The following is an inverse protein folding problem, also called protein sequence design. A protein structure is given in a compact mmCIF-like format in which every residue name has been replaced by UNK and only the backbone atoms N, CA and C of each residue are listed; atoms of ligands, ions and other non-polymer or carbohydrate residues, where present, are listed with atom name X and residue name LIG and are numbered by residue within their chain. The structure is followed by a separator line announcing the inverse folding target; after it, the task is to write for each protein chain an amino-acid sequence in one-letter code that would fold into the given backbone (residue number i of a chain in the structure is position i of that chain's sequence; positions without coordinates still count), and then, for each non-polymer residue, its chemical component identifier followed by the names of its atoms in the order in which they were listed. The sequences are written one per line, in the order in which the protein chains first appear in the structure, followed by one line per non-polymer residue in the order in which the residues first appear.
data_IF_439781122546
#
_entry.id   IF_439781122546
#
_cell.length_a   1.000
_cell.length_b   1.000
_cell.length_c   1.000
_cell.angle_alpha   90.00
_cell.angle_beta   90.00
_cell.angle_gamma   90.00
#
_symmetry.space_group_name_H-M   'P 1'
#
loop_
_entity.id
_entity.type
_entity.pdbx_description
1 polymer ?
#
# COMPACT_ATOMS: atom_id res chain seq x y z
N UNK A 1 8.45 26.62 4.21
CA UNK A 1 8.33 25.23 4.95
C UNK A 1 9.73 24.61 5.01
N UNK A 2 10.21 24.22 6.38
CA UNK A 2 11.82 24.05 6.93
C UNK A 2 12.03 22.31 5.72
N UNK A 3 10.87 21.45 5.94
CA UNK A 3 11.45 20.20 4.76
C UNK A 3 12.17 20.38 3.24
N UNK A 4 10.95 21.40 2.63
CA UNK A 4 11.75 21.64 1.32
C UNK A 4 12.92 22.12 1.53
N UNK A 5 13.57 23.57 2.55
CA UNK A 5 14.92 23.98 2.13
C UNK A 5 15.64 23.14 3.00
N UNK A 6 16.25 21.78 3.70
CA UNK A 6 16.76 20.64 4.08
C UNK A 6 16.59 20.61 2.88
N UNK A 7 15.65 19.57 2.20
CA UNK A 7 16.10 18.72 0.37
C UNK A 7 16.65 19.56 -0.17
N UNK A 8 16.25 20.87 -0.42
CA UNK A 8 16.96 21.69 -1.68
C UNK A 8 18.25 21.83 -0.99
N UNK A 9 18.35 22.16 -0.31
CA UNK A 9 19.77 22.14 -0.14
C UNK A 9 20.88 21.26 0.33
N UNK A 10 20.33 19.71 0.74
CA UNK A 10 20.86 18.75 0.75
C UNK A 10 20.47 17.90 0.15
N UNK A 11 20.22 17.82 -1.06
CA UNK A 11 19.68 16.95 -1.70
C UNK A 11 20.35 15.78 -2.41
N UNK A 12 22.00 16.10 -2.46
CA UNK A 12 23.20 14.81 -2.28
C UNK A 12 23.52 14.28 -0.99
N UNK A 13 22.92 14.42 -0.39
CA UNK A 13 23.53 13.96 1.37
C UNK A 13 22.31 13.23 2.27
N UNK A 14 21.06 13.34 1.52
CA UNK A 14 20.11 12.66 2.53
C UNK A 14 19.52 12.04 1.16
N UNK A 15 19.27 10.66 2.10
CA UNK A 15 18.65 9.54 0.77
C UNK A 15 17.42 9.06 1.92
N UNK A 16 16.05 9.59 1.18
CA UNK A 16 14.57 9.16 1.25
C UNK A 16 14.86 7.58 2.05
N UNK A 17 14.71 7.18 3.10
CA UNK A 17 14.20 5.84 3.71
C UNK A 17 13.20 5.44 4.07
N UNK A 18 12.75 4.30 4.54
CA UNK A 18 11.26 4.06 4.83
C UNK A 18 11.47 4.41 5.84
N UNK A 19 12.14 4.63 7.21
CA UNK A 19 12.12 5.62 8.09
C UNK A 19 11.91 6.76 8.14
N UNK A 20 12.13 7.95 6.92
CA UNK A 20 11.36 8.89 6.73
C UNK A 20 9.91 8.90 6.19
N UNK A 21 9.92 7.90 5.30
CA UNK A 21 8.39 7.30 5.39
C UNK A 21 7.66 7.35 5.53
N UNK A 22 7.72 5.96 7.09
CA UNK A 22 7.31 6.12 7.74
C UNK A 22 7.07 7.18 9.13
N UNK A 23 7.86 8.42 8.99
CA UNK A 23 7.44 9.31 10.16
C UNK A 23 6.91 10.26 9.78
N UNK A 24 6.33 10.41 8.40
CA UNK A 24 5.54 11.08 7.10
C UNK A 24 4.20 10.17 7.70
N UNK A 25 4.13 9.25 7.47
CA UNK A 25 2.75 8.20 7.79
C UNK A 25 2.33 9.04 8.98
N UNK A 26 2.89 8.97 9.76
CA UNK A 26 2.36 9.35 11.74
C UNK A 26 2.21 11.02 11.51
N UNK A 27 2.20 11.86 10.71
CA UNK A 27 1.91 12.81 10.31
C UNK A 27 0.44 13.04 9.61
N UNK A 28 -0.25 13.17 10.55
CA UNK A 28 -1.92 13.13 10.15
C UNK A 28 -2.29 14.45 9.53
N UNK A 29 -1.78 15.83 10.11
CA UNK A 29 -2.12 17.26 9.76
C UNK A 29 -1.25 17.22 7.92
N UNK A 30 0.00 16.76 7.50
CA UNK A 30 0.54 16.91 5.97
C UNK A 30 1.30 15.90 5.65
N UNK A 31 1.25 14.59 6.20
CA UNK A 31 1.72 13.29 5.95
C UNK A 31 1.35 13.12 4.43
N UNK A 32 0.36 13.36 3.52
CA UNK A 32 0.21 13.57 2.03
C UNK A 32 1.19 14.44 1.20
N UNK A 33 1.30 15.42 1.35
CA UNK A 33 1.88 16.87 1.29
C UNK A 33 3.57 16.32 1.22
N UNK A 34 3.71 15.77 2.36
CA UNK A 34 5.39 15.45 3.28
C UNK A 34 5.60 14.34 1.93
N UNK A 35 4.97 13.21 1.71
CA UNK A 35 5.22 11.81 0.84
C UNK A 35 5.28 12.44 -0.55
N UNK A 36 4.41 13.09 -0.93
CA UNK A 36 4.69 13.75 -2.39
C UNK A 36 5.53 14.43 -2.38
N UNK A 37 6.20 15.31 -1.91
CA UNK A 37 7.46 15.73 -1.65
C UNK A 37 8.52 14.79 -1.73
N UNK A 38 8.58 13.75 -1.12
CA UNK A 38 9.62 13.09 -0.79
C UNK A 38 9.57 11.32 -1.85
N UNK A 39 8.90 11.95 -2.52
CA UNK A 39 8.99 10.81 -3.72
C UNK A 39 9.27 11.32 -4.71
N UNK A 40 9.39 12.98 -4.69
CA UNK A 40 9.68 13.68 -5.93
C UNK A 40 11.27 13.31 -7.06
N UNK A 41 11.45 12.89 -7.67
CA UNK A 41 12.59 12.55 -8.28
C UNK A 41 13.46 14.09 -8.42
N UNK A 42 13.18 14.83 -8.61
CA UNK A 42 13.28 15.95 -8.71
C UNK A 42 14.03 16.93 -7.79
N UNK A 43 13.34 16.69 -6.40
CA UNK A 43 13.91 17.00 -5.24
C UNK A 43 14.76 16.22 -4.60
N UNK A 44 14.57 14.87 -4.40
CA UNK A 44 14.80 13.79 -3.69
C UNK A 44 16.04 13.13 -4.62
N UNK A 45 16.59 11.87 -3.80
CA UNK A 45 17.32 10.48 -4.51
C UNK A 45 16.48 9.92 -3.73
N UNK A 46 15.49 8.99 -4.22
CA UNK A 46 15.06 8.29 -3.30
C UNK A 46 16.09 6.63 -3.72
N UNK A 47 16.00 5.87 -2.57
CA UNK A 47 16.32 4.54 -2.76
C UNK A 47 14.97 3.77 -2.81
N UNK A 48 14.84 2.91 -3.83
CA UNK A 48 13.01 1.95 -3.44
C UNK A 48 13.40 0.74 -3.35
N UNK A 49 12.94 0.25 -2.14
CA UNK A 49 13.24 -0.78 -1.36
C UNK A 49 12.21 -1.02 -1.31
N UNK A 50 12.00 -2.88 -1.57
CA UNK A 50 10.75 -3.54 -1.14
C UNK A 50 9.74 -2.88 0.14
N UNK A 51 10.42 -2.67 1.30
CA UNK A 51 10.20 -2.36 2.54
C UNK A 51 9.27 -0.71 2.70
N UNK A 52 9.62 0.00 1.67
CA UNK A 52 9.79 1.11 1.46
C UNK A 52 8.34 1.44 0.38
N UNK A 53 8.02 0.49 -0.59
CA UNK A 53 6.80 0.22 -0.65
C UNK A 53 5.52 -0.57 -0.11
N UNK A 54 6.09 -1.31 0.98
CA UNK A 54 5.37 -2.06 1.82
C UNK A 54 4.59 -1.03 2.53
N UNK A 55 5.38 0.09 3.68
CA UNK A 55 5.03 1.20 3.99
C UNK A 55 4.17 2.24 3.27
N UNK A 56 4.58 2.57 2.41
CA UNK A 56 3.75 3.19 1.56
C UNK A 56 2.31 2.42 1.48
N UNK A 57 2.30 0.94 0.90
CA UNK A 57 0.97 0.43 0.53
C UNK A 57 0.41 0.47 1.50
N UNK A 58 0.67 -0.04 3.03
CA UNK A 58 0.12 0.04 4.32
C UNK A 58 -0.76 1.07 4.80
N UNK A 59 0.51 2.34 4.68
CA UNK A 59 -0.32 3.54 5.61
C UNK A 59 -0.69 5.02 4.78
N UNK A 60 -0.63 4.64 3.19
CA UNK A 60 -0.68 6.06 2.48
C UNK A 60 -1.90 5.60 1.97
N UNK A 61 -2.07 7.03 0.48
CA UNK A 61 -3.43 6.46 -0.09
C UNK A 61 -2.74 6.28 -1.32
N UNK A 62 -3.55 5.99 -2.43
CA UNK A 62 -3.64 5.86 -3.88
C UNK A 62 -2.65 6.99 -4.70
N UNK A 63 -3.04 8.13 -3.92
CA UNK A 63 -2.14 9.41 -4.97
C UNK A 63 -0.43 8.70 -4.79
N UNK A 64 -0.36 8.30 -3.25
CA UNK A 64 1.19 8.23 -2.82
C UNK A 64 2.14 7.28 -3.86
N UNK A 65 0.91 6.33 -3.76
CA UNK A 65 1.21 4.85 -4.38
C UNK A 65 1.35 4.72 -6.04
N UNK A 66 0.42 5.88 -6.37
CA UNK A 66 0.76 6.50 -7.71
C UNK A 66 1.72 6.54 -8.25
N UNK A 67 1.95 7.92 -7.31
CA UNK A 67 3.54 8.81 -7.55
C UNK A 67 4.57 8.02 -8.30
N UNK A 68 4.67 7.17 -6.64
CA UNK A 68 5.69 6.06 -6.46
C UNK A 68 6.04 4.71 -7.95
N UNK A 69 4.93 4.53 -8.34
CA UNK A 69 4.77 3.98 -9.72
C UNK A 69 5.20 4.37 -10.81
N UNK A 70 4.68 6.06 -10.63
CA UNK A 70 4.84 6.87 -11.85
C UNK A 70 6.52 6.83 -12.09
N UNK A 71 7.36 7.21 -10.98
CA UNK A 71 8.26 7.94 -10.97
C UNK A 71 9.22 6.47 -11.16
N UNK A 72 9.21 5.00 -10.27
CA UNK A 72 10.05 4.19 -9.74
C UNK A 72 9.31 2.95 -10.28
N UNK A 73 8.01 2.96 -11.27
CA UNK A 73 7.51 1.48 -11.64
C UNK A 73 8.29 0.72 -12.53
N UNK A 74 9.35 0.46 -13.51
CA UNK A 74 10.25 -0.02 -13.76
C UNK A 74 11.10 -0.38 -12.91
N UNK A 75 11.51 0.27 -11.87
CA UNK A 75 11.99 -0.84 -10.72
C UNK A 75 11.44 -1.24 -9.80
N UNK A 76 10.12 -1.53 -9.47
CA UNK A 76 9.84 -2.31 -8.58
C UNK A 76 8.82 -3.64 -8.87
N UNK A 77 9.83 -4.28 -8.04
CA UNK A 77 8.21 -5.91 -7.83
C UNK A 77 7.46 -5.16 -7.15
N UNK A 78 6.41 -5.39 -7.13
CA UNK A 78 5.20 -6.33 -6.66
C UNK A 78 5.09 -7.68 -6.04
N UNK A 79 5.34 -7.84 -4.62
CA UNK A 79 5.32 -8.83 -4.41
C UNK A 79 4.17 -8.68 -3.47
N UNK A 80 3.93 -10.25 -2.58
CA UNK A 80 2.95 -11.03 -1.77
C UNK A 80 2.66 -9.86 -0.58
N UNK A 81 4.04 -9.68 -0.05
CA UNK A 81 3.91 -8.59 0.61
C UNK A 81 3.22 -7.38 0.55
N UNK A 82 3.89 -6.70 -0.46
CA UNK A 82 3.44 -5.45 -0.80
C UNK A 82 1.72 -5.52 -0.94
N UNK A 83 1.42 -6.71 -1.83
CA UNK A 83 -0.25 -7.16 -1.63
C UNK A 83 -0.90 -7.16 -0.07
N UNK A 84 -0.03 -7.99 0.48
CA UNK A 84 -0.97 -7.68 2.02
C UNK A 84 -0.74 -6.89 2.62
N UNK A 85 0.01 -5.87 2.73
CA UNK A 85 0.16 -4.67 2.77
C UNK A 85 -1.02 -3.55 2.67
N UNK A 86 -1.07 -3.46 1.06
CA UNK A 86 -1.94 -3.08 0.91
C UNK A 86 -3.53 -3.56 1.27
N UNK A 87 -4.04 -5.33 1.32
CA UNK A 87 -5.54 -5.32 1.81
C UNK A 87 -5.25 -5.15 3.07
N UNK A 88 -4.31 -4.50 3.65
CA UNK A 88 -4.42 -4.38 5.24
C UNK A 88 -4.73 -2.87 5.72
N UNK A 89 -4.68 -2.08 4.51
CA UNK A 89 -4.52 -0.84 4.48
C UNK A 89 -6.48 -0.62 5.09
N UNK A 90 -6.22 0.25 6.13
CA UNK A 90 -7.51 0.76 6.69
C UNK A 90 -8.42 1.85 5.96
N UNK A 91 -7.29 2.54 4.96
CA UNK A 91 -8.03 4.08 4.67
C UNK A 91 -8.33 3.94 3.14
N UNK A 92 -7.11 3.28 2.77
CA UNK A 92 -7.48 3.40 0.59
C UNK A 92 -7.56 1.96 0.83
N UNK A 93 -7.17 0.53 1.18
CA UNK A 93 -6.58 -0.83 0.60
C UNK A 93 -7.33 -0.93 -0.77
N UNK A 94 -8.50 -0.68 -0.74
CA UNK A 94 -8.87 -0.91 -2.44
C UNK A 94 -8.63 0.35 -3.63
N UNK A 95 -8.19 1.38 -3.63
CA UNK A 95 -7.67 1.93 -4.43
C UNK A 95 -5.98 1.60 -4.24
N UNK A 96 -5.73 1.47 -3.50
CA UNK A 96 -4.07 1.16 -3.62
C UNK A 96 -4.05 -0.47 -4.16
N UNK A 97 -4.53 -1.29 -3.60
CA UNK A 97 -4.92 -2.73 -4.52
C UNK A 97 -5.19 -2.70 -5.89
N UNK A 98 -6.00 -2.00 -6.04
CA UNK A 98 -6.68 -1.59 -7.62
C UNK A 98 -4.96 -0.88 -8.52
N UNK A 99 -4.11 0.04 -7.59
CA UNK A 99 -3.31 0.51 -8.11
C UNK A 99 -1.91 -0.57 -8.56
N UNK A 100 -1.71 -2.02 -8.04
CA UNK A 100 -0.90 -3.12 -7.97
C UNK A 100 -1.10 -3.39 -9.24
N UNK A 101 -0.45 -3.37 -10.28
CA UNK A 101 -0.76 -3.89 -11.59
C UNK A 101 -1.14 -5.19 -11.64
N UNK A 102 -1.75 -6.24 -12.51
CA UNK A 102 -2.00 -6.83 -13.35
C UNK A 102 -0.34 -8.06 -13.68
N UNK A 103 0.13 -8.03 -12.73
CA UNK A 103 1.64 -9.06 -12.94
C UNK A 103 0.87 -10.30 -12.27
N UNK A 104 0.12 -10.98 -12.86
CA UNK A 104 -0.84 -12.08 -12.58
C UNK A 104 0.81 -13.20 -12.83
N UNK A 105 1.94 -13.10 -12.93
CA UNK A 105 3.04 -13.96 -12.87
C UNK A 105 3.81 -13.83 -12.01
N UNK A 106 3.87 -12.80 -10.42
CA UNK A 106 4.49 -12.30 -9.45
C UNK A 106 3.61 -11.79 -8.17
N UNK A 107 2.16 -11.47 -8.41
CA UNK A 107 1.49 -10.72 -7.29
C UNK A 107 0.61 -11.86 -6.90
N UNK A 108 0.87 -13.09 -6.75
CA UNK A 108 0.09 -14.20 -6.16
C UNK A 108 -0.76 -13.85 -4.88
N UNK A 109 -2.39 -13.54 -5.77
CA UNK A 109 -3.12 -13.97 -4.18
C UNK A 109 -3.43 -14.96 -3.23
N UNK A 110 -2.14 -14.42 -1.83
CA UNK A 110 -1.84 -15.82 -1.58
C UNK A 110 -3.44 -15.40 -0.25
N UNK A 111 -3.33 -16.72 0.55
CA UNK A 111 -4.20 -16.74 1.86
C UNK A 111 -4.26 -15.54 2.74
N UNK A 112 -2.89 -15.21 2.63
CA UNK A 112 -2.49 -14.00 4.08
C UNK A 112 -2.88 -12.63 2.85
N UNK A 113 -2.78 -12.54 2.18
CA UNK A 113 -3.59 -11.13 1.59
C UNK A 113 -5.10 -10.90 0.75
N UNK A 114 -5.72 -12.11 1.35
CA UNK A 114 -7.19 -12.61 1.69
C UNK A 114 -7.90 -12.54 3.14
N UNK A 115 -6.58 -12.90 3.66
CA UNK A 115 -6.63 -12.76 5.30
C UNK A 115 -6.79 -11.39 5.77
N UNK A 116 -5.77 -10.20 5.31
CA UNK A 116 -5.45 -9.36 5.79
C UNK A 116 -6.71 -8.46 5.46
N UNK A 117 -7.39 -8.82 4.23
CA UNK A 117 -8.44 -8.17 3.57
C UNK A 117 -9.61 -8.28 4.61
N UNK A 118 -9.98 -9.90 4.95
CA UNK A 118 -10.99 -10.44 5.76
C UNK A 118 -10.68 -9.38 7.09
N UNK A 119 -9.72 -9.35 7.77
CA UNK A 119 -9.39 -8.87 9.32
C UNK A 119 -9.90 -7.40 9.04
N UNK A 120 -9.21 -7.04 8.00
CA UNK A 120 -9.59 -4.98 7.87
C UNK A 120 -10.76 -4.75 7.76
N UNK A 121 -11.39 -3.84 8.90
CA UNK A 121 -12.52 -2.98 9.13
C UNK A 121 -13.38 -2.23 7.57
N UNK A 122 -12.36 -1.95 6.94
CA UNK A 122 -12.97 -1.54 5.85
C UNK A 122 -12.07 -2.46 4.35
N UNK A 123 -11.91 -4.08 4.70
CA UNK A 123 -11.39 -4.66 3.94
C UNK A 123 -12.55 -5.42 3.11
N UNK A 124 -14.18 -5.00 2.85
CA UNK A 124 -15.24 -5.45 2.42
C UNK A 124 -14.81 -5.24 1.03
N UNK A 125 -14.08 -3.96 0.67
CA UNK A 125 -14.15 -3.74 -0.62
C UNK A 125 -12.98 -3.53 -0.96
N UNK A 126 -12.07 -4.59 -0.54
CA UNK A 126 -10.57 -4.93 -1.29
C UNK A 126 -11.21 -6.46 -1.35
N UNK A 127 -11.88 -7.14 -0.29
CA UNK A 127 -12.20 -8.89 -0.72
C UNK A 127 -13.18 -8.80 -2.11
N UNK A 128 -14.49 -7.52 -2.37
CA UNK A 128 -14.73 -7.32 -3.91
C UNK A 128 -14.06 -7.11 -4.61
N UNK A 129 -13.10 -6.29 -4.77
CA UNK A 129 -11.92 -6.41 -5.84
C UNK A 129 -11.14 -7.18 -5.86
N UNK A 130 -10.92 -8.12 -5.04
CA UNK A 130 -10.27 -9.30 -5.05
C UNK A 130 -11.17 -10.79 -5.59
N UNK A 131 -12.20 -11.19 -5.50
CA UNK A 131 -13.06 -11.70 -5.60
C UNK A 131 -13.42 -11.19 -7.29
N UNK A 132 -13.84 -10.15 -7.72
CA UNK A 132 -14.60 -9.63 -9.19
C UNK A 132 -13.11 -10.01 -10.11
N UNK A 133 -12.00 -9.27 -9.97
CA UNK A 133 -10.74 -9.32 -10.51
C UNK A 133 -10.07 -10.72 -10.95
N UNK A 134 -9.59 -11.47 -9.63
CA UNK A 134 -9.15 -12.45 -9.40
C UNK A 134 -10.03 -14.09 -8.88
N UNK A 135 -11.01 -13.93 -9.04
CA UNK A 135 -11.78 -15.15 -7.91
C UNK A 135 -11.34 -16.47 -8.49
N UNK A 136 -10.18 -16.84 -9.47
CA UNK A 136 -9.65 -17.88 -10.08
C UNK A 136 -8.15 -17.76 -9.01
N UNK A 137 -7.59 -16.94 -8.70
CA UNK A 137 -6.54 -16.61 -7.57
C UNK A 137 -6.78 -16.78 -6.17
N UNK A 138 -8.45 -16.37 -5.86
CA UNK A 138 -8.43 -16.11 -4.27
C UNK A 138 -8.75 -18.10 -3.88
N UNK A 139 -8.40 -18.47 -2.46
CA UNK A 139 -8.85 -19.33 -2.31
C UNK A 139 -8.91 -19.08 -0.62
N UNK A 140 -10.66 -19.07 -0.49
CA UNK A 140 -11.57 -19.20 0.42
C UNK A 140 -10.83 -20.40 1.69
N UNK A 141 -10.49 -20.04 2.87
CA UNK A 141 -10.18 -20.87 3.77
C UNK A 141 -10.87 -20.55 5.07
N UNK A 142 -11.12 -21.91 5.92
CA UNK A 142 -11.37 -21.65 6.67
C UNK A 142 -11.07 -20.50 7.56
N UNK A 143 -9.79 -20.31 7.86
CA UNK A 143 -9.06 -18.92 8.83
C UNK A 143 -9.46 -17.57 8.07
N UNK A 144 -9.81 -17.89 6.49
CA UNK A 144 -10.54 -16.15 5.96
C UNK A 144 -11.86 -16.38 6.18
N UNK A 145 -12.78 -17.29 6.52
CA UNK A 145 -14.30 -17.30 7.01
C UNK A 145 -13.84 -16.81 8.55
N UNK A 146 -12.93 -17.46 9.41
CA UNK A 146 -12.91 -16.64 10.29
C UNK A 146 -12.66 -15.55 10.72
N UNK A 147 -11.91 -15.07 10.32
CA UNK A 147 -11.59 -14.01 10.47
C UNK A 147 -12.46 -12.40 9.12
N UNK A 148 -13.04 -13.01 8.82
CA UNK A 148 -14.38 -12.15 7.96
C UNK A 148 -15.31 -12.40 9.17
N UNK A 149 -15.46 -13.59 10.06
CA UNK A 149 -16.49 -13.40 11.26
C UNK A 149 -16.80 -12.58 11.84
N UNK A 150 -14.85 -12.77 12.67
CA UNK A 150 -14.11 -11.96 13.71
C UNK A 150 -14.39 -10.05 13.89
N UNK A 151 -14.93 -10.15 12.05
CA UNK A 151 -14.39 -8.51 11.68
C UNK A 151 -15.85 -8.05 12.00
N UNK A 152 -15.88 -6.73 12.52
CA UNK A 152 -17.48 -5.98 13.18
C UNK A 152 -18.15 -5.95 12.11
N UNK A 153 -17.77 -5.78 10.73
CA UNK A 153 -18.37 -5.42 9.34
C UNK A 153 -18.45 -6.47 8.81
N UNK A 154 -18.43 -7.75 9.12
CA UNK A 154 -18.30 -8.92 8.23
C UNK A 154 -19.57 -9.56 7.86
N UNK A 155 -20.73 -9.43 8.88
CA UNK A 155 -22.06 -9.45 7.96
C UNK A 155 -22.53 -8.35 6.86
N UNK A 156 -21.70 -7.60 6.62
CA UNK A 156 -22.31 -6.80 5.15
C UNK A 156 -21.43 -7.39 3.71
N UNK A 157 -20.84 -8.09 4.21
CA UNK A 157 -20.39 -9.29 2.45
C UNK A 157 -21.13 -10.12 2.19
N UNK A 158 -22.46 -10.59 2.71
CA UNK A 158 -23.39 -11.58 2.49
C UNK A 158 -25.12 -10.40 1.97
N UNK A 159 -24.37 -9.22 1.73
CA UNK A 159 -25.68 -8.61 1.51
C UNK A 159 -25.36 -7.64 0.09
#
# INVERSE_FOLDING_TARGET
EPLKVLLNKHRNEIEITKGVIEAAAGNSSSGKEVIALLLDPAVNRVVVTLQLVQALAKSFDALAMKKLLMYYGDKLKITEEVAEAAAGNWNSGKEVMALLPDQRDEANITKEVVEAAAWNCSGKEVMVLLLDQRSNEVRITEEVVKAAARNDTGTTLLA
#
